data_IF_035113706582
#
_entry.id   IF_035113706582
#
_cell.length_a   1.000
_cell.length_b   1.000
_cell.length_c   1.000
_cell.angle_alpha   90.00
_cell.angle_beta   90.00
_cell.angle_gamma   90.00
#
_symmetry.space_group_name_H-M   'P 1'
#
loop_
_entity.id
_entity.type
_entity.pdbx_description
1 polymer ?
2 non-polymer ?
3 water ?
#
# COMPACT_ATOMS: atom_id res chain seq x y z
N UNK A 24 -7.69 -29.43 5.29
CA UNK A 24 -7.89 -28.40 6.39
C UNK A 24 -6.57 -27.69 6.60
N UNK A 25 -6.50 -26.83 7.64
CA UNK A 25 -5.26 -26.07 7.82
C UNK A 25 -4.47 -26.72 8.86
N UNK A 26 -3.21 -26.87 8.62
CA UNK A 26 -2.38 -27.37 9.67
C UNK A 26 -1.97 -26.43 10.85
N UNK A 27 -1.27 -27.04 11.79
CA UNK A 27 -0.84 -26.31 12.96
C UNK A 27 0.22 -25.27 12.51
N UNK A 28 1.12 -25.65 11.61
CA UNK A 28 2.12 -24.68 11.12
C UNK A 28 1.49 -23.42 10.50
N UNK A 29 0.47 -23.65 9.68
CA UNK A 29 -0.26 -22.63 8.89
C UNK A 29 -1.05 -21.74 9.82
N UNK A 30 -1.74 -22.35 10.78
CA UNK A 30 -2.42 -21.62 11.83
C UNK A 30 -1.46 -20.76 12.65
N UNK A 31 -0.19 -21.14 12.76
CA UNK A 31 0.66 -20.35 13.56
C UNK A 31 1.29 -19.22 12.79
N UNK A 32 1.32 -19.41 11.48
CA UNK A 32 1.88 -18.46 10.52
C UNK A 32 0.84 -17.27 10.33
N UNK A 33 -0.43 -17.68 10.28
CA UNK A 33 -1.45 -16.69 10.13
C UNK A 33 -1.55 -15.95 11.41
N UNK A 34 -1.46 -16.64 12.53
CA UNK A 34 -1.53 -15.93 13.81
C UNK A 34 -0.33 -15.01 13.98
N UNK A 35 0.90 -15.38 13.61
CA UNK A 35 1.90 -14.36 13.71
C UNK A 35 1.64 -13.14 12.77
N UNK A 36 1.12 -13.40 11.57
CA UNK A 36 0.79 -12.32 10.65
C UNK A 36 -0.26 -11.36 11.23
N UNK A 37 -1.37 -11.94 11.68
CA UNK A 37 -2.48 -11.21 12.25
C UNK A 37 -2.11 -10.43 13.49
N UNK A 38 -1.25 -11.03 14.30
CA UNK A 38 -0.69 -10.34 15.46
C UNK A 38 0.12 -9.09 15.09
N UNK A 39 1.02 -9.23 14.12
CA UNK A 39 1.85 -8.17 13.73
C UNK A 39 0.97 -7.09 13.11
N UNK A 40 -0.07 -7.47 12.42
CA UNK A 40 -0.91 -6.49 11.79
C UNK A 40 -1.71 -5.71 12.78
N UNK A 41 -2.10 -6.32 13.86
CA UNK A 41 -2.91 -5.64 14.82
C UNK A 41 -2.13 -4.61 15.55
N UNK A 42 -0.88 -4.91 15.80
CA UNK A 42 -0.05 -4.17 16.67
C UNK A 42 0.54 -3.01 15.99
N UNK A 43 0.47 -3.00 14.69
CA UNK A 43 1.32 -2.00 13.93
C UNK A 43 0.52 -1.30 12.86
N UNK A 44 -0.78 -1.53 12.93
CA UNK A 44 -1.70 -0.85 12.02
C UNK A 44 -2.71 -0.01 12.79
N UNK A 45 -2.67 1.31 12.62
CA UNK A 45 -3.62 2.18 13.30
C UNK A 45 -4.78 2.42 12.35
N UNK A 46 -5.79 1.56 12.40
CA UNK A 46 -6.81 1.58 11.36
C UNK A 46 -7.58 2.88 11.34
N UNK A 47 -7.50 3.65 12.42
CA UNK A 47 -8.21 4.98 12.59
C UNK A 47 -7.19 6.15 12.55
N UNK A 48 -5.92 5.88 12.27
CA UNK A 48 -4.99 6.87 12.14
C UNK A 48 -5.06 7.84 13.34
N UNK A 49 -5.28 7.39 14.56
CA UNK A 49 -5.21 8.33 15.71
C UNK A 49 -3.88 9.03 15.87
N UNK A 50 -2.80 8.36 15.56
CA UNK A 50 -1.52 8.89 15.78
C UNK A 50 -0.99 9.54 14.58
N UNK A 51 -1.79 9.75 13.54
CA UNK A 51 -1.40 10.64 12.40
C UNK A 51 -1.67 12.15 12.70
N UNK A 52 -0.63 12.95 13.08
CA UNK A 52 -0.90 14.39 13.29
C UNK A 52 0.25 15.30 12.87
N UNK A 53 0.08 16.60 13.10
CA UNK A 53 1.10 17.58 12.77
C UNK A 53 1.65 17.43 11.36
N UNK A 54 0.79 17.05 10.43
CA UNK A 54 1.19 16.89 9.03
C UNK A 54 0.83 18.13 8.23
N UNK A 55 1.60 18.42 7.18
CA UNK A 55 1.35 19.61 6.35
C UNK A 55 -0.01 19.58 5.61
N UNK A 56 -0.48 20.74 5.17
CA UNK A 56 -1.74 20.87 4.46
C UNK A 56 -1.57 21.94 3.39
N UNK A 57 -2.24 21.78 2.27
CA UNK A 57 -2.02 22.74 1.12
C UNK A 57 -2.37 24.20 1.43
N UNK A 58 -1.43 25.17 1.18
CA UNK A 58 -1.57 26.54 1.86
C UNK A 58 -2.90 27.13 1.40
N UNK A 80 8.79 20.96 -21.55
CA UNK A 80 9.99 20.24 -21.23
C UNK A 80 9.70 18.83 -20.72
N UNK A 81 10.17 18.51 -19.53
CA UNK A 81 9.82 17.25 -18.93
C UNK A 81 8.65 17.55 -18.05
N UNK A 82 8.57 18.78 -17.60
CA UNK A 82 7.40 19.21 -16.89
C UNK A 82 6.26 18.55 -17.59
N UNK A 83 6.14 18.84 -18.87
CA UNK A 83 5.12 18.23 -19.68
C UNK A 83 4.61 17.05 -18.96
N UNK A 84 5.49 16.13 -18.71
CA UNK A 84 5.12 14.85 -18.17
C UNK A 84 4.88 14.97 -16.70
N UNK A 85 5.70 15.76 -16.02
CA UNK A 85 5.61 15.86 -14.58
C UNK A 85 4.22 16.22 -14.22
N UNK A 86 3.39 16.44 -15.21
CA UNK A 86 1.97 16.46 -15.00
C UNK A 86 1.52 15.05 -14.76
N UNK A 87 2.30 14.37 -13.94
CA UNK A 87 2.00 13.06 -13.41
C UNK A 87 1.11 13.27 -12.22
N UNK A 88 1.01 14.51 -11.80
CA UNK A 88 0.22 14.82 -10.65
C UNK A 88 -1.26 14.84 -10.91
N UNK A 89 -1.64 14.89 -12.17
CA UNK A 89 -3.05 14.93 -12.52
C UNK A 89 -3.73 13.60 -12.26
N UNK A 90 -2.96 12.52 -12.34
CA UNK A 90 -3.49 11.17 -12.12
C UNK A 90 -3.75 10.93 -10.63
N UNK A 91 -2.86 11.44 -9.79
CA UNK A 91 -3.00 11.28 -8.35
C UNK A 91 -3.57 12.53 -7.70
N UNK A 92 -4.76 12.92 -8.13
CA UNK A 92 -5.42 14.11 -7.59
C UNK A 92 -6.72 13.74 -6.87
N UNK A 93 -6.85 14.21 -5.64
CA UNK A 93 -8.04 13.93 -4.84
C UNK A 93 -8.39 15.11 -3.93
N UNK A 94 -9.63 15.16 -3.48
CA UNK A 94 -10.07 16.17 -2.64
C UNK A 94 -9.94 15.62 -1.22
N UNK A 95 -9.75 16.48 -0.26
CA UNK A 95 -9.31 16.01 1.00
C UNK A 95 -10.29 16.53 2.06
N UNK A 96 -10.63 15.74 3.08
CA UNK A 96 -11.57 16.23 4.09
C UNK A 96 -11.13 15.91 5.51
N UNK A 97 -11.07 16.93 6.36
CA UNK A 97 -10.72 16.72 7.76
C UNK A 97 -11.86 16.99 8.74
N UNK A 98 -12.23 16.00 9.53
CA UNK A 98 -13.20 16.23 10.58
C UNK A 98 -12.57 16.46 11.92
N UNK A 99 -13.20 17.24 12.77
CA UNK A 99 -12.62 17.50 14.05
C UNK A 99 -13.57 17.01 15.09
CA UNK A 100 -12.78 15.97 17.21
C UNK A 100 -14.00 16.72 17.64
N UNK A 101 -14.02 17.99 17.26
CA UNK A 101 -14.96 18.96 17.77
C UNK A 101 -16.23 19.11 16.97
N UNK A 102 -16.23 18.66 15.74
CA UNK A 102 -17.43 18.73 14.93
C UNK A 102 -17.22 19.55 13.69
N UNK A 103 -16.06 20.19 13.61
CA UNK A 103 -15.73 20.95 12.43
C UNK A 103 -15.52 20.06 11.24
N UNK A 104 -15.60 20.66 10.08
CA UNK A 104 -15.15 20.04 8.77
C UNK A 104 -14.27 20.99 7.93
N UNK A 105 -13.08 20.60 7.55
CA UNK A 105 -12.33 21.35 6.57
C UNK A 105 -12.27 20.54 5.29
N UNK A 106 -12.43 21.17 4.15
CA UNK A 106 -12.42 20.50 2.87
C UNK A 106 -11.52 21.17 1.91
N UNK A 107 -10.71 20.43 1.18
CA UNK A 107 -9.83 21.00 0.18
C UNK A 107 -10.10 20.35 -1.12
N UNK A 108 -10.28 21.17 -2.13
CA UNK A 108 -10.60 20.80 -3.51
C UNK A 108 -9.37 21.31 -4.31
N UNK A 109 -8.63 20.46 -4.98
CA UNK A 109 -7.41 20.92 -5.64
C UNK A 109 -7.69 21.64 -6.91
N UNK A 110 -6.65 22.25 -7.46
CA UNK A 110 -6.84 23.13 -8.61
C UNK A 110 -6.96 22.33 -9.88
N UNK A 111 -6.54 22.99 -10.96
CA UNK A 111 -6.54 22.43 -12.29
C UNK A 111 -5.20 22.71 -12.89
N UNK A 112 -4.63 21.71 -13.55
CA UNK A 112 -3.40 21.86 -14.28
C UNK A 112 -3.59 23.06 -15.12
N UNK A 113 -2.75 24.05 -14.88
CA UNK A 113 -2.86 25.29 -15.60
C UNK A 113 -1.56 25.97 -15.36
N UNK A 114 -1.14 26.76 -16.33
CA UNK A 114 0.10 27.50 -16.23
C UNK A 114 1.29 26.65 -15.81
N UNK A 115 1.31 26.24 -14.55
CA UNK A 115 2.44 25.48 -14.06
C UNK A 115 2.38 25.02 -12.62
N UNK A 116 2.64 25.92 -11.69
CA UNK A 116 2.61 25.58 -10.27
C UNK A 116 1.18 25.53 -9.75
N UNK A 117 1.03 25.38 -8.44
CA UNK A 117 -0.28 25.32 -7.82
C UNK A 117 -0.81 23.89 -7.88
N UNK A 118 0.01 22.98 -8.40
CA UNK A 118 -0.37 21.58 -8.52
C UNK A 118 0.49 20.79 -7.52
N UNK A 119 1.51 21.45 -6.99
CA UNK A 119 2.38 20.82 -6.05
C UNK A 119 1.77 21.08 -4.75
N UNK A 120 0.64 21.74 -4.78
CA UNK A 120 0.06 22.17 -3.53
C UNK A 120 -0.36 20.99 -2.66
N UNK A 121 -0.15 19.77 -3.14
CA UNK A 121 -0.53 18.58 -2.39
C UNK A 121 0.58 17.53 -2.44
N UNK A 122 1.84 17.98 -2.40
CA UNK A 122 2.98 17.08 -2.44
C UNK A 122 3.64 16.95 -1.07
N UNK A 123 3.36 17.90 -0.19
CA UNK A 123 3.93 17.90 1.15
C UNK A 123 3.13 17.04 2.12
N UNK A 124 1.80 17.11 2.03
CA UNK A 124 0.94 16.34 2.89
C UNK A 124 0.87 14.90 2.52
N UNK A 125 0.87 14.63 1.24
CA UNK A 125 0.79 13.32 0.76
C UNK A 125 2.08 12.65 1.26
N UNK A 126 3.18 13.40 1.33
CA UNK A 126 4.49 12.84 1.75
C UNK A 126 4.45 12.57 3.24
N UNK A 127 3.82 13.40 4.01
CA UNK A 127 3.49 13.05 5.30
C UNK A 127 2.67 11.83 5.49
N UNK A 128 1.74 11.55 4.59
CA UNK A 128 0.93 10.35 4.69
C UNK A 128 1.71 9.17 4.33
N UNK A 129 2.52 9.25 3.26
CA UNK A 129 3.43 8.14 2.96
C UNK A 129 4.33 7.75 4.08
N UNK A 130 4.83 8.76 4.80
CA UNK A 130 5.74 8.50 5.88
C UNK A 130 4.97 7.84 7.01
N UNK A 131 3.77 8.40 7.37
CA UNK A 131 3.02 7.68 8.44
C UNK A 131 2.82 6.20 8.06
N UNK A 132 2.31 5.97 6.87
CA UNK A 132 2.12 4.58 6.34
C UNK A 132 3.36 3.68 6.33
N UNK A 133 4.45 4.22 5.80
CA UNK A 133 5.64 3.41 5.60
C UNK A 133 6.14 2.99 6.94
N UNK A 134 5.91 3.79 7.98
CA UNK A 134 6.48 3.42 9.26
C UNK A 134 5.69 2.29 9.85
N UNK A 135 4.39 2.25 9.56
CA UNK A 135 3.51 1.19 10.07
C UNK A 135 3.91 -0.04 9.41
N UNK A 136 4.17 0.00 8.07
CA UNK A 136 4.66 -1.12 7.29
C UNK A 136 6.09 -1.56 7.77
N UNK A 137 6.95 -0.63 8.15
CA UNK A 137 8.26 -1.10 8.64
C UNK A 137 8.12 -1.79 9.96
N UNK A 138 7.22 -1.30 10.82
CA UNK A 138 7.03 -1.95 12.11
C UNK A 138 6.39 -3.30 11.80
N UNK A 139 5.57 -3.41 10.76
CA UNK A 139 4.91 -4.65 10.63
C UNK A 139 6.00 -5.69 10.37
N UNK A 140 6.85 -5.38 9.41
CA UNK A 140 7.91 -6.37 9.00
C UNK A 140 8.79 -6.76 10.17
N UNK A 141 9.25 -5.76 10.91
CA UNK A 141 10.24 -5.97 12.02
C UNK A 141 9.67 -6.91 13.18
N UNK A 142 8.37 -6.99 13.30
CA UNK A 142 7.76 -7.68 14.41
C UNK A 142 7.36 -9.08 13.98
N UNK A 143 7.68 -9.50 12.75
CA UNK A 143 7.49 -10.95 12.28
C UNK A 143 8.79 -11.77 12.42
N UNK A 144 8.74 -12.85 13.18
CA UNK A 144 9.97 -13.64 13.36
C UNK A 144 10.62 -14.00 11.99
N UNK A 145 9.85 -14.45 11.00
CA UNK A 145 10.51 -14.87 9.76
C UNK A 145 11.31 -13.74 9.14
N UNK A 146 10.95 -12.52 9.51
CA UNK A 146 11.62 -11.35 8.98
C UNK A 146 12.87 -10.88 9.76
N UNK A 147 12.69 -10.73 11.06
CA UNK A 147 13.76 -10.49 11.99
C UNK A 147 14.83 -11.55 11.80
N UNK A 148 14.44 -12.79 11.50
CA UNK A 148 15.52 -13.78 11.26
C UNK A 148 16.42 -13.51 10.05
N UNK A 149 16.03 -12.69 9.05
CA UNK A 149 16.88 -12.59 7.85
C UNK A 149 17.97 -11.63 8.23
N UNK A 150 19.03 -11.65 7.45
CA UNK A 150 20.10 -10.77 7.66
C UNK A 150 19.70 -9.30 7.33
N UNK A 151 20.29 -8.41 8.12
CA UNK A 151 19.92 -7.06 8.09
C UNK A 151 19.84 -6.51 6.64
N UNK A 152 20.88 -6.82 5.88
CA UNK A 152 21.08 -6.29 4.54
C UNK A 152 19.94 -6.78 3.69
N UNK A 153 19.46 -7.98 3.99
CA UNK A 153 18.24 -8.48 3.27
C UNK A 153 16.89 -7.92 3.76
N UNK A 154 16.73 -7.61 5.03
CA UNK A 154 15.57 -6.87 5.49
C UNK A 154 15.41 -5.53 4.77
N UNK A 155 16.54 -4.87 4.54
CA UNK A 155 16.58 -3.56 3.92
C UNK A 155 16.26 -3.72 2.45
N UNK A 156 16.68 -4.83 1.85
CA UNK A 156 16.32 -5.07 0.45
C UNK A 156 14.84 -5.28 0.22
N UNK A 157 14.19 -5.97 1.19
CA UNK A 157 12.83 -6.40 1.05
C UNK A 157 11.93 -5.21 1.33
N UNK A 158 12.21 -4.45 2.38
CA UNK A 158 11.49 -3.22 2.60
C UNK A 158 11.54 -2.30 1.37
N UNK A 159 12.67 -2.12 0.71
CA UNK A 159 12.76 -1.15 -0.33
C UNK A 159 11.97 -1.75 -1.48
N UNK A 160 11.92 -3.05 -1.60
CA UNK A 160 11.11 -3.60 -2.74
C UNK A 160 9.61 -3.49 -2.54
N UNK A 161 9.16 -3.62 -1.28
CA UNK A 161 7.74 -3.86 -1.00
C UNK A 161 6.96 -2.72 -0.31
N UNK A 162 7.61 -1.73 0.28
CA UNK A 162 6.95 -0.73 1.07
C UNK A 162 5.73 -0.15 0.41
N UNK A 163 5.86 0.22 -0.87
CA UNK A 163 4.72 0.68 -1.58
C UNK A 163 3.57 -0.29 -1.62
N UNK A 164 3.80 -1.51 -1.97
CA UNK A 164 2.82 -2.51 -2.17
C UNK A 164 2.05 -2.81 -0.93
N UNK A 165 2.68 -2.84 0.24
CA UNK A 165 2.01 -3.07 1.46
C UNK A 165 1.25 -1.90 1.92
N UNK A 166 1.76 -0.69 1.73
CA UNK A 166 0.86 0.53 1.76
C UNK A 166 -0.38 0.45 0.96
N UNK A 167 -0.26 0.14 -0.32
CA UNK A 167 -1.42 0.19 -1.17
C UNK A 167 -2.25 -0.89 -0.64
N UNK A 168 -1.69 -2.00 -0.16
CA UNK A 168 -2.71 -2.91 0.49
C UNK A 168 -3.34 -2.47 1.79
N UNK A 169 -2.58 -1.87 2.70
CA UNK A 169 -3.11 -1.43 3.98
C UNK A 169 -4.16 -0.40 3.66
N UNK A 170 -3.99 0.23 2.50
CA UNK A 170 -5.00 1.16 1.99
C UNK A 170 -6.26 0.65 1.28
N UNK A 171 -6.23 -0.41 0.49
CA UNK A 171 -7.49 -1.02 0.03
C UNK A 171 -8.53 -1.30 1.14
N UNK A 172 -8.07 -1.53 2.36
CA UNK A 172 -9.02 -1.92 3.34
C UNK A 172 -9.72 -0.75 4.01
N UNK A 173 -9.23 0.49 3.75
CA UNK A 173 -9.99 1.66 4.25
C UNK A 173 -10.69 2.35 3.05
N UNK A 174 -10.52 1.77 1.84
CA UNK A 174 -11.18 2.25 0.63
C UNK A 174 -12.69 1.95 0.60
N UNK A 175 -13.47 2.91 0.19
CA UNK A 175 -14.89 2.71 0.10
C UNK A 175 -15.20 2.84 -1.38
N UNK A 176 -15.60 1.74 -1.94
CA UNK A 176 -15.80 1.78 -3.35
C UNK A 176 -17.15 2.30 -3.77
N UNK A 177 -18.16 2.38 -2.88
CA UNK A 177 -19.41 3.06 -3.27
C UNK A 177 -19.16 4.57 -3.48
N UNK A 178 -18.52 5.23 -2.49
CA UNK A 178 -18.23 6.62 -2.64
C UNK A 178 -16.86 6.94 -3.24
N UNK A 179 -15.98 5.99 -3.55
CA UNK A 179 -14.70 6.24 -4.21
C UNK A 179 -13.81 6.93 -3.22
N UNK A 180 -13.80 6.52 -1.94
CA UNK A 180 -12.97 7.37 -1.04
C UNK A 180 -12.13 6.56 -0.06
N UNK A 181 -10.98 7.06 0.36
CA UNK A 181 -10.18 6.29 1.32
C UNK A 181 -10.40 6.83 2.72
N UNK A 182 -11.15 6.11 3.57
CA UNK A 182 -11.43 6.69 4.87
C UNK A 182 -10.33 6.49 5.83
N UNK A 183 -9.48 7.48 5.93
CA UNK A 183 -8.44 7.41 6.90
C UNK A 183 -8.72 8.06 8.28
N UNK A 184 -9.67 7.55 9.05
CA UNK A 184 -9.93 8.08 10.33
C UNK A 184 -10.70 9.35 10.13
N UNK A 185 -10.24 10.44 10.74
CA UNK A 185 -10.91 11.72 10.64
C UNK A 185 -10.46 12.45 9.39
N UNK A 186 -9.81 11.72 8.50
CA UNK A 186 -9.28 12.30 7.24
C UNK A 186 -9.88 11.64 5.99
N UNK A 187 -10.38 12.32 4.97
CA UNK A 187 -10.92 11.55 3.81
C UNK A 187 -10.25 11.96 2.58
N UNK A 188 -9.97 11.06 1.65
CA UNK A 188 -9.35 11.42 0.39
C UNK A 188 -10.30 10.96 -0.70
N UNK A 189 -11.08 11.88 -1.26
CA UNK A 189 -12.26 11.42 -2.01
C UNK A 189 -11.92 11.62 -3.44
N UNK A 190 -12.14 10.61 -4.25
CA UNK A 190 -11.78 10.71 -5.70
C UNK A 190 -12.67 11.79 -6.39
N UNK A 191 -12.04 12.67 -7.16
CA UNK A 191 -12.75 13.72 -7.86
C UNK A 191 -13.73 13.15 -8.88
N UNK A 197 -15.99 10.54 -14.77
CA UNK A 197 -16.42 9.28 -15.37
C UNK A 197 -15.99 8.09 -14.50
N UNK A 198 -16.97 7.44 -13.89
CA UNK A 198 -16.70 6.26 -13.02
C UNK A 198 -16.18 5.13 -13.87
N UNK A 199 -15.79 5.47 -15.09
CA UNK A 199 -15.15 4.53 -15.96
C UNK A 199 -13.79 5.01 -16.34
N UNK A 200 -13.19 5.87 -15.54
CA UNK A 200 -11.75 6.12 -15.67
C UNK A 200 -10.94 5.34 -14.60
N UNK A 201 -11.03 4.03 -14.72
CA UNK A 201 -10.18 3.06 -14.16
C UNK A 201 -9.17 2.83 -15.23
N UNK A 202 -8.86 3.88 -15.95
CA UNK A 202 -7.84 3.76 -16.94
C UNK A 202 -6.60 4.00 -16.17
N UNK A 203 -6.77 4.39 -14.91
CA UNK A 203 -5.65 4.60 -14.00
C UNK A 203 -5.36 3.31 -13.26
N UNK A 204 -4.22 2.70 -13.58
CA UNK A 204 -3.89 1.37 -13.06
C UNK A 204 -4.30 1.26 -11.60
N UNK A 205 -3.61 2.03 -10.75
CA UNK A 205 -3.92 2.12 -9.37
C UNK A 205 -5.40 2.07 -9.03
N UNK A 206 -6.15 3.00 -9.50
CA UNK A 206 -7.54 2.83 -9.30
C UNK A 206 -8.14 1.49 -9.79
N UNK A 207 -7.95 1.12 -11.05
CA UNK A 207 -8.46 -0.14 -11.57
C UNK A 207 -7.99 -1.27 -10.67
N UNK A 208 -6.99 -1.01 -9.84
CA UNK A 208 -6.53 -2.10 -8.91
C UNK A 208 -7.22 -1.99 -7.50
N UNK A 209 -7.41 -0.76 -7.04
CA UNK A 209 -8.22 -0.68 -5.87
C UNK A 209 -9.62 -1.20 -6.02
N UNK A 210 -10.26 -1.01 -7.19
CA UNK A 210 -11.67 -1.45 -7.23
C UNK A 210 -11.81 -2.97 -7.37
N UNK A 211 -10.97 -3.53 -8.22
CA UNK A 211 -10.88 -4.96 -8.39
C UNK A 211 -10.62 -5.62 -7.09
N UNK A 212 -9.63 -5.12 -6.36
CA UNK A 212 -9.25 -5.76 -5.05
C UNK A 212 -10.39 -5.74 -4.11
N UNK A 213 -10.94 -4.54 -3.94
CA UNK A 213 -12.15 -4.40 -3.15
C UNK A 213 -13.27 -5.40 -3.47
N UNK A 214 -13.50 -5.64 -4.75
CA UNK A 214 -14.59 -6.49 -5.21
C UNK A 214 -14.45 -7.91 -4.69
N UNK A 215 -13.21 -8.32 -4.41
CA UNK A 215 -12.98 -9.67 -3.91
C UNK A 215 -13.44 -9.93 -2.53
N UNK A 216 -13.65 -8.90 -1.76
CA UNK A 216 -14.08 -9.05 -0.33
C UNK A 216 -13.26 -9.97 0.49
N UNK A 217 -11.95 -9.73 0.46
CA UNK A 217 -11.04 -10.55 1.20
C UNK A 217 -11.30 -10.29 2.72
N UNK A 218 -10.91 -11.24 3.59
CA UNK A 218 -10.89 -11.15 5.03
C UNK A 218 -9.59 -10.54 5.48
N UNK A 219 -9.54 -10.19 6.76
CA UNK A 219 -8.31 -9.74 7.38
C UNK A 219 -7.18 -10.76 7.26
N UNK A 220 -7.51 -12.05 7.17
CA UNK A 220 -6.43 -13.05 7.09
C UNK A 220 -5.79 -13.06 5.70
N UNK A 221 -6.64 -12.94 4.69
CA UNK A 221 -6.20 -12.62 3.33
C UNK A 221 -5.37 -11.33 3.23
N UNK A 222 -6.01 -10.19 3.49
CA UNK A 222 -5.37 -8.89 3.41
C UNK A 222 -4.03 -8.94 4.12
N UNK A 223 -3.84 -9.97 4.95
CA UNK A 223 -2.57 -10.10 5.65
C UNK A 223 -1.59 -10.97 4.88
N UNK A 224 -2.02 -12.18 4.52
CA UNK A 224 -1.14 -13.09 3.80
C UNK A 224 -0.59 -12.49 2.48
N UNK A 225 -1.36 -11.65 1.82
CA UNK A 225 -0.98 -11.01 0.57
C UNK A 225 0.15 -10.04 0.88
N UNK A 226 0.17 -9.53 2.10
CA UNK A 226 1.23 -8.63 2.52
C UNK A 226 2.59 -9.42 2.80
N UNK A 227 2.51 -10.59 3.41
CA UNK A 227 3.65 -11.52 3.52
C UNK A 227 4.18 -11.89 2.11
N UNK A 228 3.23 -12.33 1.28
CA UNK A 228 3.68 -12.79 0.04
C UNK A 228 4.45 -11.72 -0.75
N UNK A 229 3.95 -10.51 -0.67
CA UNK A 229 4.62 -9.48 -1.28
C UNK A 229 5.90 -9.02 -0.53
N UNK A 230 5.97 -8.92 0.86
CA UNK A 230 7.21 -8.55 1.53
C UNK A 230 8.35 -9.58 1.26
N UNK A 231 8.03 -10.85 1.34
CA UNK A 231 8.98 -11.90 0.96
C UNK A 231 9.09 -12.28 -0.53
N UNK A 232 9.58 -11.38 -1.37
CA UNK A 232 9.74 -11.69 -2.79
C UNK A 232 11.19 -11.90 -2.91
N UNK A 233 11.60 -13.08 -3.40
CA UNK A 233 13.04 -13.36 -3.63
C UNK A 233 13.67 -12.53 -4.72
N UNK A 234 12.88 -12.08 -5.68
CA UNK A 234 13.43 -11.43 -6.85
C UNK A 234 13.41 -9.94 -6.60
N UNK A 235 14.14 -9.44 -5.63
CA UNK A 235 14.07 -8.01 -5.35
C UNK A 235 15.47 -7.59 -5.44
N UNK A 236 15.76 -6.45 -6.09
CA UNK A 236 17.18 -6.05 -6.11
C UNK A 236 17.88 -6.16 -4.70
N UNK A 237 19.11 -6.73 -4.65
CA UNK A 237 19.94 -6.75 -3.47
C UNK A 237 19.63 -7.82 -2.45
N UNK A 238 18.85 -8.83 -2.82
CA UNK A 238 18.50 -9.81 -1.79
C UNK A 238 19.65 -10.73 -1.82
N UNK A 239 20.15 -11.14 -0.67
CA UNK A 239 21.18 -12.19 -0.66
C UNK A 239 20.57 -13.61 -0.48
N UNK A 240 19.82 -13.79 0.61
CA UNK A 240 19.25 -15.09 0.98
C UNK A 240 18.06 -15.38 0.09
N UNK A 241 18.30 -15.38 -1.22
CA UNK A 241 17.22 -15.58 -2.21
C UNK A 241 16.53 -16.91 -2.03
N UNK A 242 17.17 -17.90 -1.37
CA UNK A 242 16.56 -19.22 -1.28
C UNK A 242 15.56 -19.27 -0.14
N UNK A 243 16.06 -18.84 1.02
CA UNK A 243 15.26 -18.82 2.21
C UNK A 243 14.01 -18.02 1.86
N UNK A 244 14.22 -16.84 1.30
CA UNK A 244 13.08 -15.93 1.07
C UNK A 244 12.04 -16.54 0.10
N UNK A 245 12.53 -17.22 -0.94
CA UNK A 245 11.66 -17.92 -1.87
C UNK A 245 10.88 -19.04 -1.18
N UNK A 246 11.53 -19.73 -0.24
CA UNK A 246 10.89 -20.81 0.48
C UNK A 246 9.84 -20.23 1.43
N UNK A 247 10.15 -19.06 1.98
CA UNK A 247 9.22 -18.36 2.85
C UNK A 247 7.98 -17.92 2.09
N UNK A 248 8.18 -17.31 0.92
CA UNK A 248 7.07 -16.87 0.11
C UNK A 248 6.21 -18.05 -0.24
N UNK A 249 6.87 -19.13 -0.65
CA UNK A 249 6.19 -20.36 -1.01
C UNK A 249 5.35 -20.92 0.14
N UNK A 250 5.70 -20.59 1.38
CA UNK A 250 4.91 -21.15 2.51
C UNK A 250 3.64 -20.30 2.78
N UNK A 251 3.88 -18.98 2.55
CA UNK A 251 2.89 -17.97 2.75
C UNK A 251 1.85 -18.20 1.66
N UNK A 252 2.26 -18.48 0.41
CA UNK A 252 1.29 -18.80 -0.62
C UNK A 252 0.42 -20.00 -0.40
N UNK A 253 1.07 -21.13 -0.03
CA UNK A 253 0.36 -22.41 0.15
C UNK A 253 -0.56 -22.17 1.29
N UNK A 254 -0.22 -21.32 2.28
CA UNK A 254 -1.16 -21.14 3.44
C UNK A 254 -2.42 -20.34 3.08
N UNK A 255 -2.23 -19.39 2.16
CA UNK A 255 -3.30 -18.60 1.58
C UNK A 255 -4.18 -19.44 0.76
N UNK A 256 -3.57 -20.30 -0.02
CA UNK A 256 -4.35 -21.20 -0.80
C UNK A 256 -5.16 -22.17 0.06
N UNK A 257 -4.56 -22.76 1.09
CA UNK A 257 -5.31 -23.60 2.01
C UNK A 257 -6.33 -22.81 2.77
N UNK A 258 -5.93 -21.63 3.18
CA UNK A 258 -6.92 -20.90 3.96
C UNK A 258 -8.18 -20.61 3.16
N UNK A 259 -8.05 -20.23 1.89
CA UNK A 259 -9.22 -20.12 0.99
C UNK A 259 -9.94 -21.44 0.74
N UNK A 260 -9.21 -22.51 0.45
CA UNK A 260 -10.03 -23.72 0.06
C UNK A 260 -10.74 -24.26 1.27
N UNK A 261 -10.21 -23.96 2.45
CA UNK A 261 -10.88 -24.22 3.71
C UNK A 261 -12.05 -23.30 4.05
N UNK A 262 -11.95 -21.97 3.83
CA UNK A 262 -13.01 -21.11 4.36
C UNK A 262 -13.97 -20.48 3.35
N UNK A 263 -13.88 -20.86 2.09
CA UNK A 263 -14.68 -20.22 0.96
C UNK A 263 -15.17 -21.33 -0.08
N UNK A 264 -16.22 -22.11 0.34
CA UNK A 264 -16.68 -23.15 -0.68
C UNK A 264 -17.59 -22.58 -1.82
N UNK A 265 -18.05 -21.33 -1.65
CA UNK A 265 -19.01 -20.76 -2.61
C UNK A 265 -18.44 -20.46 -4.06
N UNK A 266 -19.24 -20.84 -5.07
CA UNK A 266 -18.88 -20.60 -6.49
C UNK A 266 -18.30 -19.18 -6.74
N UNK A 267 -18.65 -18.20 -5.88
CA UNK A 267 -18.15 -16.85 -6.13
C UNK A 267 -16.61 -16.82 -5.90
N UNK A 268 -16.12 -17.82 -5.11
CA UNK A 268 -14.77 -17.83 -4.60
C UNK A 268 -13.82 -18.81 -5.32
N UNK A 269 -14.19 -19.11 -6.56
CA UNK A 269 -13.46 -20.10 -7.36
C UNK A 269 -12.44 -19.45 -8.28
N UNK A 270 -11.19 -19.87 -8.13
CA UNK A 270 -10.10 -19.33 -8.92
C UNK A 270 -9.64 -18.09 -8.18
N UNK A 271 -10.11 -17.97 -6.94
CA UNK A 271 -9.82 -16.83 -6.09
C UNK A 271 -8.31 -16.72 -5.84
N UNK A 272 -7.72 -17.78 -5.29
CA UNK A 272 -6.35 -17.72 -4.94
C UNK A 272 -5.57 -17.21 -6.10
N UNK A 273 -6.04 -17.43 -7.30
CA UNK A 273 -5.31 -17.02 -8.47
C UNK A 273 -5.66 -15.64 -8.91
N UNK A 274 -6.90 -15.23 -8.66
CA UNK A 274 -7.35 -13.88 -8.95
C UNK A 274 -6.57 -12.97 -8.02
N UNK A 275 -6.27 -13.49 -6.84
CA UNK A 275 -5.39 -12.79 -5.92
C UNK A 275 -3.88 -12.74 -6.34
N UNK A 276 -3.33 -13.91 -6.65
CA UNK A 276 -1.91 -13.91 -7.16
C UNK A 276 -1.72 -13.07 -8.33
N UNK A 277 -2.70 -12.98 -9.22
CA UNK A 277 -2.46 -12.11 -10.36
C UNK A 277 -2.51 -10.65 -9.98
N UNK A 278 -3.31 -10.36 -8.97
CA UNK A 278 -3.34 -9.03 -8.38
C UNK A 278 -1.96 -8.61 -7.90
N UNK A 279 -1.27 -9.48 -7.17
CA UNK A 279 0.07 -9.15 -6.71
C UNK A 279 1.08 -8.86 -7.80
N UNK A 280 1.06 -9.71 -8.82
CA UNK A 280 1.85 -9.51 -10.02
C UNK A 280 1.56 -8.12 -10.60
N UNK A 281 0.31 -7.72 -10.55
CA UNK A 281 -0.03 -6.41 -11.01
C UNK A 281 0.39 -5.32 -10.13
N UNK A 282 0.25 -5.52 -8.80
CA UNK A 282 0.70 -4.53 -7.87
C UNK A 282 2.24 -4.29 -8.06
N UNK A 283 3.02 -5.27 -8.48
CA UNK A 283 4.48 -5.13 -8.73
C UNK A 283 4.73 -4.13 -9.82
N UNK A 284 3.91 -4.21 -10.90
CA UNK A 284 3.94 -3.26 -12.02
C UNK A 284 3.47 -1.85 -11.66
N UNK A 285 2.29 -1.70 -11.16
CA UNK A 285 1.96 -0.38 -10.73
C UNK A 285 3.09 0.19 -9.86
N UNK A 286 3.71 -0.64 -9.01
CA UNK A 286 4.73 -0.16 -8.12
C UNK A 286 5.99 0.35 -8.84
N UNK A 287 6.49 -0.39 -9.79
CA UNK A 287 7.45 0.21 -10.71
C UNK A 287 6.96 1.52 -11.44
N UNK A 288 5.73 1.60 -11.87
CA UNK A 288 5.43 2.68 -12.70
C UNK A 288 5.42 3.92 -11.85
N UNK A 289 5.23 3.77 -10.56
CA UNK A 289 5.08 4.90 -9.68
C UNK A 289 6.32 5.27 -8.95
N UNK A 290 7.19 4.32 -8.74
CA UNK A 290 8.49 4.71 -8.36
C UNK A 290 8.96 5.67 -9.39
N UNK A 291 8.81 5.31 -10.66
CA UNK A 291 9.29 6.17 -11.76
C UNK A 291 8.59 7.49 -11.84
N UNK A 292 7.30 7.48 -11.75
CA UNK A 292 6.61 8.68 -11.71
C UNK A 292 7.04 9.56 -10.54
N UNK A 293 7.27 8.96 -9.41
CA UNK A 293 7.60 9.73 -8.22
C UNK A 293 9.03 10.32 -8.30
N UNK A 294 9.93 9.59 -8.89
CA UNK A 294 11.26 10.13 -9.04
C UNK A 294 11.33 11.26 -10.02
N UNK A 295 10.34 11.39 -10.86
CA UNK A 295 10.35 12.49 -11.78
C UNK A 295 9.90 13.70 -11.07
N UNK A 296 8.80 13.61 -10.40
CA UNK A 296 8.35 14.74 -9.67
C UNK A 296 9.42 15.23 -8.79
N UNK A 297 10.24 14.34 -8.26
CA UNK A 297 11.15 14.73 -7.22
C UNK A 297 12.37 15.31 -7.79
N UNK A 298 12.73 14.82 -8.94
CA UNK A 298 13.84 15.35 -9.66
C UNK A 298 13.64 16.86 -10.02
N UNK A 299 12.41 17.34 -10.24
CA UNK A 299 12.21 18.75 -10.48
C UNK A 299 11.55 19.51 -9.29
N UNK A 300 10.74 18.83 -8.46
CA UNK A 300 10.12 19.53 -7.34
C UNK A 300 10.28 18.70 -6.08
N UNK A 301 11.49 18.80 -5.47
CA UNK A 301 11.84 17.85 -4.33
C UNK A 301 10.82 17.97 -3.21
N UNK A 302 10.20 16.87 -2.79
CA UNK A 302 9.23 16.85 -1.65
C UNK A 302 9.37 15.57 -0.76
N UNK A 303 10.04 14.51 -1.22
CA UNK A 303 10.27 13.29 -0.35
C UNK A 303 10.95 13.57 0.98
N UNK A 304 10.27 13.04 2.02
CA UNK A 304 10.81 13.04 3.39
C UNK A 304 12.11 12.18 3.42
N UNK A 305 12.91 12.30 4.49
CA UNK A 305 14.08 11.44 4.72
C UNK A 305 13.79 9.95 4.60
N UNK A 306 12.68 9.52 5.15
CA UNK A 306 12.28 8.14 5.14
C UNK A 306 11.95 7.71 3.76
N UNK A 307 11.35 8.57 2.98
CA UNK A 307 11.10 8.21 1.63
C UNK A 307 12.36 8.27 0.85
N UNK A 308 13.32 9.05 1.28
CA UNK A 308 14.60 9.05 0.58
C UNK A 308 15.32 7.72 0.80
N UNK A 309 15.34 7.25 2.05
CA UNK A 309 15.92 5.95 2.37
C UNK A 309 15.29 4.85 1.52
N UNK A 310 13.97 4.77 1.56
CA UNK A 310 13.24 3.78 0.75
C UNK A 310 13.55 3.76 -0.73
N UNK A 311 13.75 4.94 -1.33
CA UNK A 311 13.98 5.05 -2.76
C UNK A 311 15.43 5.16 -3.08
N UNK A 312 16.24 4.87 -2.05
CA UNK A 312 17.71 5.10 -2.06
C UNK A 312 18.19 6.51 -2.51
N UNK A 313 17.44 7.58 -2.30
CA UNK A 313 18.00 8.95 -2.45
C UNK A 313 18.85 9.38 -1.24
X LIG B 1 1.91 10.17 -3.16
X LIG B 1 2.08 11.29 -3.87
X LIG B 1 3.31 11.80 -4.04
X LIG B 1 4.41 11.15 -3.49
X LIG B 1 4.19 10.00 -2.76
X LIG B 1 2.95 9.52 -2.61
X LIG B 1 -3.11 5.92 -1.53
X LIG B 1 -1.95 5.55 -2.20
X LIG B 1 -0.89 6.34 -2.17
X LIG B 1 -0.90 7.51 -1.51
X LIG B 1 -2.03 7.92 -0.82
X LIG B 1 -3.16 7.11 -0.83
X LIG B 1 -4.37 7.22 -0.28
X LIG B 1 -4.32 5.31 -1.38
X LIG B 1 -5.09 6.15 -0.60
X LIG B 1 0.35 8.39 -1.51
X LIG B 1 0.29 9.54 -2.94
X LIG B 1 3.48 12.91 -4.76
X LIG B 1 5.53 9.16 -2.04
X LIG B 1 0.43 9.17 -0.19
#
# INVERSE_FOLDING_TARGET
MKKGHHHHHHGSERTGTQPLGVQGLTEEQRMMIRELMDAQMKTFDTTFSHFKNFRLPGVLSSGCELPESLQAPSREEAAKWSQVRKDLCSLKVSLQLRGEDGSVWNYKPPADSGGKEIFSLLPHMADMSTYMFKGIISFAKVISYFRDLPIEDQISLLKGAAFELCQLRFNTVFNAETGTWECGRLSYCLEDTAGGFQQLLLEPMLKFHYMLKKLQLHEEEYVLMQAISLFSPDRPGVLQHRVVDQLQEQFAITLKSYIECNRPQPAHRFLFLKIMAMLTELRSINAQHTQRLLRIQDIHPFATPLMQELFGITGS
PNU C1 N2 C3 C4 C5 N6 C7 C8 N9 C10 C11 C12 C13 O14 C15 C16 S17 N18 CL19 C21
#
